data_IF_496173044385
#
_entry.id   IF_496173044385
#
_cell.length_a   1.000
_cell.length_b   1.000
_cell.length_c   1.000
_cell.angle_alpha   90.00
_cell.angle_beta   90.00
_cell.angle_gamma   90.00
#
_symmetry.space_group_name_H-M   'P 1'
#
loop_
_entity.id
_entity.type
_entity.pdbx_description
1 polymer ?
#
# COMPACT_ATOMS: atom_id res chain seq x y z
N UNK A 1 19.66 -16.40 10.96
CA UNK A 1 19.33 -16.55 12.78
C UNK A 1 19.20 -15.53 13.35
N UNK A 2 19.87 -13.96 13.81
CA UNK A 2 19.21 -13.34 14.80
C UNK A 2 17.93 -12.65 13.96
N UNK A 3 17.41 -12.35 12.54
CA UNK A 3 16.37 -12.10 12.18
C UNK A 3 15.46 -12.82 12.15
N UNK A 4 16.10 -14.39 12.07
CA UNK A 4 15.09 -15.65 11.92
C UNK A 4 14.09 -15.61 13.44
N UNK A 5 15.08 -15.94 14.48
CA UNK A 5 14.68 -15.11 16.03
C UNK A 5 14.00 -14.32 16.11
N UNK A 6 14.13 -13.23 15.75
CA UNK A 6 13.54 -11.88 16.00
C UNK A 6 12.39 -11.59 15.26
N UNK A 7 11.99 -12.89 14.31
CA UNK A 7 10.68 -12.31 13.42
C UNK A 7 10.09 -13.43 13.39
N UNK A 8 9.93 -14.68 14.56
CA UNK A 8 9.28 -15.72 14.69
C UNK A 8 9.49 -16.79 13.64
N UNK A 9 10.56 -16.88 12.93
CA UNK A 9 10.73 -17.22 11.80
C UNK A 9 11.74 -18.67 11.72
N UNK A 10 11.37 -19.48 10.79
CA UNK A 10 12.77 -20.47 10.99
C UNK A 10 13.67 -20.55 9.54
N UNK A 11 14.85 -21.20 9.60
CA UNK A 11 15.62 -20.79 8.27
C UNK A 11 16.35 -21.63 8.38
N UNK A 12 16.43 -22.76 7.61
CA UNK A 12 17.04 -23.90 7.61
C UNK A 12 17.22 -24.61 6.16
N UNK A 13 17.71 -25.75 6.32
CA UNK A 13 17.84 -26.74 4.67
C UNK A 13 16.49 -27.12 4.41
N UNK A 14 15.58 -27.71 4.94
CA UNK A 14 14.55 -27.63 4.52
C UNK A 14 13.09 -26.49 4.08
N UNK A 15 13.49 -25.66 4.93
CA UNK A 15 13.39 -23.88 4.60
C UNK A 15 14.18 -23.17 4.39
N UNK A 16 14.52 -22.65 3.26
CA UNK A 16 16.02 -22.20 2.58
C UNK A 16 15.49 -20.74 2.34
N UNK A 17 14.80 -20.50 2.63
CA UNK A 17 13.84 -18.88 2.25
C UNK A 17 13.27 -18.41 3.90
N UNK A 18 13.67 -16.79 3.63
CA UNK A 18 13.26 -16.20 4.88
C UNK A 18 12.95 -15.13 5.01
N UNK A 19 11.67 -14.66 4.32
CA UNK A 19 11.30 -13.17 4.01
C UNK A 19 11.01 -12.73 5.71
N UNK A 20 11.28 -11.27 5.83
CA UNK A 20 11.05 -10.58 7.22
C UNK A 20 10.75 -9.11 6.80
N UNK A 21 10.15 -8.39 8.26
CA UNK A 21 10.48 -7.20 8.31
C UNK A 21 11.40 -6.92 9.15
N UNK A 22 11.99 -5.78 9.14
CA UNK A 22 12.92 -5.31 10.27
C UNK A 22 12.19 -4.68 11.27
N UNK A 23 12.76 -4.17 12.42
CA UNK A 23 12.03 -3.07 13.46
C UNK A 23 11.65 -1.77 12.90
N UNK A 24 12.87 -1.40 11.84
CA UNK A 24 13.33 -0.34 10.73
C UNK A 24 12.33 0.18 10.36
N UNK A 25 11.39 -0.99 9.39
CA UNK A 25 10.98 -1.39 8.67
C UNK A 25 11.20 -1.66 6.81
N UNK A 26 12.53 -1.68 7.09
CA UNK A 26 12.76 -2.33 6.05
C UNK A 26 12.55 -3.71 5.62
N UNK A 27 12.25 -4.31 4.32
CA UNK A 27 11.71 -5.53 4.24
C UNK A 27 13.15 -6.79 3.70
N UNK A 28 13.50 -7.56 4.35
CA UNK A 28 14.45 -8.47 3.73
C UNK A 28 14.21 -9.63 3.79
N UNK A 29 15.10 -10.28 2.58
CA UNK A 29 14.87 -11.90 1.74
C UNK A 29 16.10 -12.40 2.36
N UNK A 30 16.20 -13.38 2.37
CA UNK A 30 17.36 -14.07 3.25
C UNK A 30 17.13 -15.44 2.16
N UNK A 31 18.37 -16.33 1.50
CA UNK A 31 18.24 -17.24 1.34
C UNK A 31 19.67 -18.05 1.41
N UNK A 32 19.24 -19.34 1.30
CA UNK A 32 20.69 -20.45 2.15
C UNK A 32 20.65 -21.46 1.27
N UNK A 33 21.76 -22.02 0.76
CA UNK A 33 21.67 -23.52 0.75
C UNK A 33 20.42 -24.64 1.30
N UNK A 34 19.78 -25.45 0.06
CA UNK A 34 20.23 -25.81 -1.21
C UNK A 34 19.63 -24.95 -2.48
N UNK A 35 19.13 -23.51 -1.93
CA UNK A 35 18.52 -22.60 -2.66
C UNK A 35 19.08 -22.00 -3.19
N UNK A 36 20.51 -21.84 -2.87
CA UNK A 36 21.48 -21.16 -3.16
C UNK A 36 22.74 -22.44 -3.24
N UNK A 37 24.17 -21.80 -4.21
CA UNK A 37 25.30 -22.85 -3.67
C UNK A 37 25.20 -22.61 -2.45
N UNK A 38 26.27 -23.89 -2.28
CA UNK A 38 26.71 -24.29 -1.06
C UNK A 38 28.07 -23.28 -0.66
N UNK A 39 27.77 -22.75 0.60
CA UNK A 39 28.93 -21.49 1.61
C UNK A 39 28.61 -20.09 0.48
N UNK A 40 27.19 -20.23 -0.23
CA UNK A 40 27.28 -18.75 -0.15
C UNK A 40 25.61 -18.46 0.24
N UNK A 41 25.08 -17.12 0.77
CA UNK A 41 24.06 -16.83 1.19
C UNK A 41 23.68 -15.73 0.21
N UNK A 42 22.17 -15.72 0.07
CA UNK A 42 21.44 -14.31 -0.35
C UNK A 42 20.74 -13.40 0.14
N UNK A 43 21.34 -12.20 0.30
CA UNK A 43 20.81 -11.13 1.01
C UNK A 43 19.95 -9.63 0.56
N UNK A 44 18.80 -9.77 0.32
CA UNK A 44 18.40 -8.92 -0.27
C UNK A 44 17.39 -7.64 0.85
N UNK A 45 17.70 -6.57 0.91
CA UNK A 45 17.52 -5.61 1.72
C UNK A 45 16.62 -4.52 0.65
N UNK A 46 15.09 -4.21 1.22
CA UNK A 46 14.16 -3.08 0.50
C UNK A 46 13.82 -2.12 1.49
N UNK A 47 14.32 -1.01 1.16
CA UNK A 47 13.51 0.43 2.25
C UNK A 47 12.54 0.78 1.99
N UNK A 48 11.67 0.58 2.68
CA UNK A 48 10.68 1.80 2.42
C UNK A 48 10.36 2.76 1.70
N UNK A 49 9.31 3.78 1.21
CA UNK A 49 9.83 5.14 1.07
C UNK A 49 9.29 5.83 2.16
N UNK A 50 9.95 6.76 3.06
CA UNK A 50 9.19 7.30 3.97
C UNK A 50 8.41 8.70 3.36
N UNK A 51 9.11 9.13 1.56
CA UNK A 51 8.33 10.23 1.12
C UNK A 51 6.52 9.93 1.00
N UNK A 52 6.29 11.22 1.69
CA UNK A 52 4.50 11.07 1.71
C UNK A 52 4.22 12.26 0.79
N UNK A 53 3.90 12.55 -0.98
CA UNK A 53 3.27 13.20 -1.64
C UNK A 53 1.85 13.06 -1.63
N UNK A 54 1.68 14.93 -1.54
CA UNK A 54 0.09 15.19 -1.48
C UNK A 54 -0.33 14.74 -3.18
N UNK A 55 -1.89 15.35 -3.09
CA UNK A 55 -3.09 15.06 -4.64
C UNK A 55 -1.81 15.91 -5.33
N UNK A 56 -1.98 17.39 -5.00
CA UNK A 56 -1.28 18.42 -5.42
C UNK A 56 0.57 18.65 -6.16
N UNK A 57 0.81 17.41 -5.49
CA UNK A 57 1.85 17.08 -5.80
C UNK A 57 2.46 16.40 -6.84
N UNK A 58 1.53 15.05 -7.04
CA UNK A 58 1.18 14.60 -8.47
C UNK A 58 0.93 15.14 -9.52
N UNK A 59 -0.02 16.28 -9.16
CA UNK A 59 -0.44 17.41 -10.40
C UNK A 59 0.05 17.82 -11.01
N UNK A 60 1.47 18.66 -9.63
CA UNK A 60 2.42 19.16 -10.22
C UNK A 60 3.43 18.33 -11.30
N UNK A 61 3.19 17.47 -11.42
CA UNK A 61 4.29 15.97 -11.65
C UNK A 61 3.89 16.23 -13.04
N UNK A 62 2.70 16.06 -13.24
CA UNK A 62 2.02 15.91 -14.47
C UNK A 62 1.59 14.47 -14.80
N UNK A 63 1.04 13.53 -13.32
CA UNK A 63 0.50 12.17 -12.93
C UNK A 63 -0.61 12.29 -13.82
N UNK A 64 -1.73 13.27 -14.00
CA UNK A 64 -3.26 13.48 -14.77
C UNK A 64 -2.88 13.65 -16.32
N UNK A 65 -1.67 14.36 -16.58
CA UNK A 65 -1.82 14.72 -17.98
C UNK A 65 -2.30 13.35 -18.97
N UNK A 66 -2.21 12.33 -18.47
CA UNK A 66 -2.37 11.27 -19.73
C UNK A 66 -3.63 10.67 -19.31
N UNK A 67 -4.68 11.26 -18.40
CA UNK A 67 -5.48 10.50 -18.00
C UNK A 67 -6.97 10.43 -18.66
N UNK A 68 -7.21 9.18 -18.91
CA UNK A 68 -8.14 8.65 -19.86
C UNK A 68 -9.78 8.66 -19.25
N UNK A 69 -10.57 9.12 -19.42
CA UNK A 69 -11.61 8.85 -18.47
C UNK A 69 -12.71 8.04 -19.41
N UNK A 70 -13.25 6.82 -18.79
CA UNK A 70 -14.83 5.62 -19.06
C UNK A 70 -15.71 6.93 -18.45
N UNK A 71 -17.47 7.26 -19.57
CA UNK A 71 -18.20 7.73 -18.98
C UNK A 71 -19.30 6.97 -19.27
N UNK A 72 -19.84 6.27 -18.28
CA UNK A 72 -21.12 5.92 -17.99
C UNK A 72 -21.88 6.34 -17.73
N UNK A 73 -23.80 6.14 -19.07
CA UNK A 73 -24.95 7.12 -18.50
C UNK A 73 -25.08 6.22 -17.30
N UNK A 74 -25.57 7.05 -16.16
CA UNK A 74 -25.93 6.66 -14.90
C UNK A 74 -27.56 5.75 -15.29
N UNK A 75 -27.70 5.03 -14.89
CA UNK A 75 -29.28 4.57 -15.02
C UNK A 75 -29.84 4.85 -13.79
N UNK A 76 -29.67 5.61 -12.70
CA UNK A 76 -29.99 6.43 -11.34
C UNK A 76 -29.55 8.03 -11.20
N UNK A 77 -30.92 8.54 -10.61
CA UNK A 77 -30.51 10.20 -10.56
C UNK A 77 -29.21 10.06 -9.15
N UNK A 78 -28.33 11.14 -9.85
CA UNK A 78 -27.24 10.79 -8.90
C UNK A 78 -27.16 12.06 -7.80
N UNK A 79 -26.84 11.37 -6.74
CA UNK A 79 -26.82 12.19 -5.16
C UNK A 79 -25.98 13.78 -5.67
N UNK A 80 -26.01 14.37 -4.90
CA UNK A 80 -25.22 16.01 -5.08
C UNK A 80 -23.75 16.02 -4.92
N UNK A 81 -23.01 15.18 -4.05
CA UNK A 81 -21.64 15.06 -4.24
C UNK A 81 -21.21 13.95 -5.51
N UNK A 82 -22.03 13.50 -6.32
CA UNK A 82 -21.83 12.89 -7.00
C UNK A 82 -21.67 13.40 -8.68
N UNK A 83 -23.18 14.35 -8.45
CA UNK A 83 -22.61 15.39 -9.72
C UNK A 83 -21.44 16.28 -9.19
N UNK A 84 -21.17 16.85 -8.23
CA UNK A 84 -19.99 17.42 -7.97
C UNK A 84 -18.45 16.52 -8.19
N UNK A 85 -18.66 15.22 -8.01
CA UNK A 85 -17.67 14.49 -8.70
C UNK A 85 -17.47 14.48 -10.01
N UNK A 86 -18.42 13.95 -10.69
CA UNK A 86 -18.79 14.31 -12.27
C UNK A 86 -18.53 15.33 -13.13
N UNK A 87 -18.46 16.71 -11.98
CA UNK A 87 -18.04 17.56 -12.86
C UNK A 87 -16.62 18.27 -12.83
N UNK A 88 -15.93 17.68 -11.46
CA UNK A 88 -14.81 17.84 -11.34
C UNK A 88 -13.90 16.55 -12.23
N UNK A 89 -14.55 15.78 -12.35
CA UNK A 89 -13.62 14.49 -13.48
C UNK A 89 -13.88 15.09 -15.06
N UNK A 90 -15.00 15.66 -15.35
CA UNK A 90 -15.08 16.58 -16.71
C UNK A 90 -14.59 17.62 -16.82
N UNK A 91 -13.97 18.58 -16.07
CA UNK A 91 -13.06 19.95 -15.60
C UNK A 91 -11.51 19.14 -15.44
N UNK A 92 -11.41 18.36 -15.74
CA UNK A 92 -10.38 17.74 -15.68
C UNK A 92 -9.08 17.96 -14.18
N UNK A 93 -10.15 18.31 -13.10
CA UNK A 93 -9.93 18.48 -11.77
C UNK A 93 -9.48 17.56 -10.95
N UNK A 94 -8.43 16.44 -11.47
CA UNK A 94 -8.33 14.81 -10.79
C UNK A 94 -8.23 15.24 -9.54
N UNK A 95 -6.79 16.10 -9.23
CA UNK A 95 -6.52 16.25 -7.43
C UNK A 95 -7.90 16.09 -6.99
N UNK A 96 -8.51 16.95 -6.98
CA UNK A 96 -9.38 17.75 -6.10
C UNK A 96 -11.05 17.02 -6.50
N UNK A 97 -11.07 16.50 -7.59
CA UNK A 97 -12.06 14.57 -7.59
C UNK A 97 -11.63 13.65 -6.48
N UNK A 98 -10.33 13.40 -6.22
CA UNK A 98 -9.77 12.54 -5.47
C UNK A 98 -10.06 12.89 -4.30
N UNK A 99 -9.75 14.20 -3.60
CA UNK A 99 -10.06 14.43 -2.43
C UNK A 99 -11.17 14.65 -2.16
N UNK A 100 -12.25 15.02 -2.91
CA UNK A 100 -13.47 14.58 -2.86
C UNK A 100 -13.95 13.44 -2.75
N UNK A 101 -13.64 12.62 -3.58
CA UNK A 101 -13.99 11.08 -3.34
C UNK A 101 -13.34 10.34 -1.89
N UNK A 102 -12.45 11.13 -1.54
CA UNK A 102 -11.89 9.86 -0.16
C UNK A 102 -13.04 10.68 0.87
N UNK A 103 -13.06 11.98 1.27
CA UNK A 103 -13.93 12.62 1.31
C UNK A 103 -15.27 12.04 1.90
N UNK A 104 -16.16 11.40 0.75
CA UNK A 104 -17.05 11.21 0.32
C UNK A 104 -16.82 9.57 0.89
N UNK A 105 -16.02 9.45 1.33
CA UNK A 105 -16.00 7.63 1.68
C UNK A 105 -15.93 6.40 0.36
N UNK A 106 -15.69 7.23 -0.78
CA UNK A 106 -15.57 6.59 -2.29
C UNK A 106 -14.99 5.21 -2.00
N UNK A 107 -15.08 4.16 -2.82
CA UNK A 107 -14.22 2.99 -2.67
C UNK A 107 -13.19 3.30 -3.92
N UNK A 108 -12.08 3.53 -4.07
CA UNK A 108 -10.73 3.90 -4.53
C UNK A 108 -10.22 2.22 -4.73
N UNK A 109 -9.74 2.42 -6.09
CA UNK A 109 -8.99 0.83 -6.69
C UNK A 109 -7.82 1.53 -7.41
N UNK A 110 -6.78 1.00 -6.83
CA UNK A 110 -5.12 1.65 -7.18
C UNK A 110 -4.50 0.47 -7.89
N UNK A 111 -4.46 0.72 -9.25
CA UNK A 111 -4.26 -0.67 -9.90
C UNK A 111 -2.54 0.19 -10.61
N UNK A 112 -2.21 -1.20 -10.95
CA UNK A 112 -0.49 -0.71 -11.57
C UNK A 112 0.71 -1.41 -11.37
N UNK A 113 1.66 -2.48 -12.69
CA UNK A 113 2.62 -2.95 -12.34
C UNK A 113 3.54 -2.72 -11.12
N UNK A 114 4.19 -3.59 -10.62
CA UNK A 114 5.35 -3.59 -9.74
C UNK A 114 6.28 -2.27 -9.65
N UNK A 115 6.25 -1.25 -9.09
CA UNK A 115 7.37 -0.26 -8.64
C UNK A 115 7.04 0.87 -9.48
N UNK A 116 5.70 0.83 -10.32
CA UNK A 116 4.99 1.94 -11.07
C UNK A 116 4.16 3.33 -9.87
N UNK A 117 4.51 3.12 -8.68
CA UNK A 117 3.90 4.24 -7.55
C UNK A 117 3.00 3.86 -6.73
N UNK A 118 2.08 2.77 -6.79
CA UNK A 118 0.94 2.70 -6.27
C UNK A 118 0.89 2.60 -4.77
N UNK A 119 1.69 2.28 -3.80
CA UNK A 119 1.64 2.49 -2.56
C UNK A 119 2.31 3.95 -2.63
N UNK A 120 2.80 5.13 -2.86
CA UNK A 120 3.17 6.59 -2.69
C UNK A 120 1.87 6.69 -2.89
N UNK A 121 1.37 6.91 -4.48
CA UNK A 121 -0.14 7.44 -4.48
C UNK A 121 -0.99 7.39 -3.34
N UNK A 122 -1.40 6.14 -3.05
CA UNK A 122 -2.57 5.67 -2.09
C UNK A 122 -2.06 6.43 -0.91
N UNK A 123 -0.90 6.34 -0.24
CA UNK A 123 0.12 7.20 0.73
C UNK A 123 -0.50 8.86 0.67
N UNK A 124 -0.64 9.49 -0.91
CA UNK A 124 -1.47 10.75 -0.95
C UNK A 124 -3.15 10.95 -0.45
N UNK A 125 -3.61 9.84 -1.29
CA UNK A 125 -4.61 10.07 -0.99
C UNK A 125 -5.51 9.37 0.28
N UNK A 126 -4.28 8.65 1.32
CA UNK A 126 -4.70 8.37 2.67
C UNK A 126 -4.18 9.84 3.72
N UNK A 127 -4.01 10.98 3.11
CA UNK A 127 -3.33 12.06 2.90
C UNK A 127 -4.71 12.99 3.74
N UNK A 128 -5.64 12.65 2.08
CA UNK A 128 -6.85 13.46 2.46
C UNK A 128 -7.92 13.07 3.31
N UNK A 129 -7.93 12.06 4.39
CA UNK A 129 -8.89 11.35 4.99
C UNK A 129 -8.68 12.72 6.60
N UNK A 130 -10.10 12.89 6.46
CA UNK A 130 -9.78 14.05 8.19
C UNK A 130 -9.49 13.37 9.37
N UNK A 131 -8.36 13.58 9.94
CA UNK A 131 -7.36 13.40 10.88
C UNK A 131 -8.30 13.18 12.15
N UNK A 132 -9.39 12.84 12.34
CA UNK A 132 -10.38 12.08 13.29
C UNK A 132 -10.96 11.10 13.02
N UNK A 133 -11.10 10.62 11.92
CA UNK A 133 -11.37 9.10 11.51
C UNK A 133 -10.57 7.93 12.02
N UNK A 134 -11.21 6.91 11.90
CA UNK A 134 -10.39 6.22 12.52
C UNK A 134 -9.71 4.88 10.93
N UNK A 135 -8.59 4.61 10.81
CA UNK A 135 -8.48 4.02 9.96
C UNK A 135 -7.76 2.54 10.39
N UNK A 136 -8.18 1.74 9.46
CA UNK A 136 -7.31 0.26 9.42
C UNK A 136 -6.68 -0.01 7.95
N UNK A 137 -5.35 -0.44 8.29
CA UNK A 137 -4.66 -0.85 7.28
C UNK A 137 -4.57 -2.73 6.85
N UNK A 138 -5.15 -3.32 6.23
CA UNK A 138 -4.60 -4.73 5.93
C UNK A 138 -3.30 -5.33 4.74
N UNK A 139 -2.15 -5.64 5.14
CA UNK A 139 -1.25 -5.38 4.27
C UNK A 139 -0.33 -7.02 5.23
N UNK A 140 0.46 -7.42 3.63
CA UNK A 140 1.29 -8.25 4.11
C UNK A 140 3.10 -8.09 5.07
N UNK A 141 2.94 -6.58 4.59
CA UNK A 141 4.15 -5.95 5.32
C UNK A 141 3.77 -4.90 5.31
N UNK A 142 4.84 -3.95 6.39
CA UNK A 142 4.51 -2.41 7.14
C UNK A 142 5.30 -1.73 6.35
N UNK A 143 4.41 -1.63 4.66
CA UNK A 143 4.48 -0.74 3.81
C UNK A 143 4.19 1.01 3.93
N UNK A 144 2.45 0.58 4.28
CA UNK A 144 2.01 2.10 4.44
C UNK A 144 1.83 2.19 6.20
N UNK A 145 3.11 3.32 6.48
CA UNK A 145 3.21 4.02 7.61
C UNK A 145 2.29 5.45 7.85
N UNK A 146 1.70 5.78 8.75
CA UNK A 146 0.35 6.64 8.24
C UNK A 146 1.11 7.82 9.38
N UNK A 147 1.83 8.49 9.56
CA UNK A 147 2.06 9.12 10.87
C UNK A 147 1.15 10.72 11.09
N UNK A 148 0.77 11.06 10.11
CA UNK A 148 -0.29 11.93 10.42
C UNK A 148 -1.42 11.41 10.57
N UNK A 149 -2.06 10.23 10.92
CA UNK A 149 -3.37 10.24 11.42
C UNK A 149 -3.25 9.12 12.75
N UNK A 150 -3.57 9.47 13.79
CA UNK A 150 -3.53 9.23 15.15
C UNK A 150 -3.96 8.04 15.63
N UNK A 151 -5.46 7.90 14.52
CA UNK A 151 -6.07 6.47 15.38
C UNK A 151 -6.01 5.74 14.05
N UNK A 152 -4.83 4.82 14.10
CA UNK A 152 -4.86 3.51 13.02
C UNK A 152 -4.58 2.54 13.72
N UNK A 153 -5.42 1.55 12.76
CA UNK A 153 -5.00 0.28 13.44
C UNK A 153 -4.13 -0.41 12.23
N UNK A 154 -2.96 -1.60 12.46
CA UNK A 154 -2.26 -1.74 11.20
C UNK A 154 -2.63 -3.46 11.54
N UNK A 155 -3.17 -3.58 10.00
CA UNK A 155 -3.38 -5.59 11.09
C UNK A 155 -1.96 -6.59 9.62
N UNK A 156 -1.84 -7.03 10.27
CA UNK A 156 -0.51 -8.10 9.29
C UNK A 156 -1.32 -9.45 8.99
N UNK A 157 -1.10 -9.83 7.47
CA UNK A 157 -1.23 -11.50 7.08
C UNK A 157 -0.30 -12.19 6.69
N UNK A 158 -0.31 -13.11 6.76
CA UNK A 158 0.75 -14.18 6.11
C UNK A 158 0.69 -14.37 5.01
N UNK A 159 1.20 -14.04 3.97
CA UNK A 159 1.59 -14.38 2.68
C UNK A 159 1.45 -15.96 2.45
N UNK A 160 2.27 -17.16 3.14
CA UNK A 160 2.51 -17.90 3.66
C UNK A 160 2.53 -18.95 4.45
N UNK A 161 2.65 -20.11 4.73
CA UNK A 161 2.89 -20.76 5.98
C UNK A 161 3.49 -20.80 6.98
N UNK A 162 4.62 -19.68 6.60
CA UNK A 162 5.47 -19.15 7.77
C UNK A 162 5.27 -18.00 8.71
N UNK A 163 5.18 -18.57 9.88
CA UNK A 163 4.87 -17.72 10.96
C UNK A 163 3.71 -18.60 12.07
N UNK A 164 3.91 -17.79 13.27
CA UNK A 164 3.71 -19.01 14.48
C UNK A 164 1.44 -18.29 14.19
N UNK A 165 1.67 -17.04 13.60
CA UNK A 165 -0.21 -17.10 13.66
C UNK A 165 -0.47 -16.88 12.25
N UNK A 166 -1.52 -18.42 11.96
CA UNK A 166 -2.09 -18.52 10.44
C UNK A 166 -3.27 -17.27 10.21
N UNK A 167 -2.88 -15.85 10.27
CA UNK A 167 -3.91 -15.03 9.62
C UNK A 167 -3.64 -14.86 8.58
N UNK A 168 -5.06 -15.02 7.74
CA UNK A 168 -5.12 -14.74 6.57
C UNK A 168 -6.05 -13.61 5.92
N UNK A 169 -6.13 -12.95 4.69
CA UNK A 169 -6.80 -11.77 4.50
C UNK A 169 -7.61 -11.64 4.60
N UNK A 170 -8.63 -12.92 4.46
CA UNK A 170 -9.97 -13.38 4.96
C UNK A 170 -10.24 -13.58 6.15
N UNK A 171 -9.63 -13.87 7.26
CA UNK A 171 -9.57 -14.05 8.59
C UNK A 171 -10.12 -12.66 9.35
#
# INVERSE_FOLDING_TARGET
TAVATFCDQQVNQERPLLSATLPSGERIQFVIPPAVPRGTVSITVRKPSHLIKRLDDFEREGLFERTATVTRTPNAELLPFERELAELKDAGRYAEFLRLAVRKHQTIVVSGKTGSGKTTFMKGLVEEVPKHERLITIQDAAELTLPNHPNVVHLFYSKDAQGTARVTAKS
#
